data_IF_966933527239
#
_entry.id   IF_966933527239
#
_cell.length_a   1.000
_cell.length_b   1.000
_cell.length_c   1.000
_cell.angle_alpha   90.00
_cell.angle_beta   90.00
_cell.angle_gamma   90.00
#
_symmetry.space_group_name_H-M   'P 1'
#
loop_
_entity.id
_entity.type
_entity.pdbx_description
1 polymer ?
#
# COMPACT_ATOMS: atom_id res chain seq x y z
N UNK A 1 12.83 -2.50 -14.25
CA UNK A 1 11.74 -1.86 -13.30
C UNK A 1 10.39 -1.58 -14.31
N UNK A 2 9.12 -2.08 -14.47
CA UNK A 2 8.27 -0.87 -14.75
C UNK A 2 7.14 -0.38 -14.00
N UNK A 3 7.06 1.14 -14.10
CA UNK A 3 5.98 1.48 -12.81
C UNK A 3 4.64 2.36 -13.36
N UNK A 4 3.80 1.97 -13.05
CA UNK A 4 2.60 2.89 -13.50
C UNK A 4 2.63 3.93 -12.52
N UNK A 5 1.71 5.11 -13.40
CA UNK A 5 1.82 6.43 -12.72
C UNK A 5 1.12 6.53 -11.80
N UNK A 6 1.23 6.17 -10.74
CA UNK A 6 0.23 6.57 -9.39
C UNK A 6 0.62 6.90 -8.37
N UNK A 7 -0.16 7.78 -7.16
CA UNK A 7 -0.03 8.46 -6.38
C UNK A 7 1.84 8.72 -6.04
N UNK A 8 2.66 8.23 -5.05
CA UNK A 8 3.88 8.65 -4.89
C UNK A 8 4.69 7.55 -5.60
N UNK A 9 4.59 6.61 -6.77
CA UNK A 9 5.52 5.12 -6.88
C UNK A 9 6.16 6.07 -7.76
N UNK A 10 6.46 7.15 -8.38
CA UNK A 10 7.56 7.61 -9.30
C UNK A 10 8.02 8.15 -8.33
N UNK A 11 7.65 9.32 -7.20
CA UNK A 11 8.13 10.33 -6.51
C UNK A 11 9.32 8.97 -5.35
N UNK A 12 9.10 7.80 -5.11
CA UNK A 12 9.48 7.13 -4.51
C UNK A 12 10.87 6.50 -5.35
N UNK A 13 10.26 5.69 -6.60
CA UNK A 13 11.42 5.39 -7.45
C UNK A 13 12.56 6.19 -7.71
N UNK A 14 12.21 7.58 -7.77
CA UNK A 14 13.11 8.76 -7.91
C UNK A 14 14.02 9.06 -6.85
N UNK A 15 13.49 9.26 -4.94
CA UNK A 15 14.13 9.41 -4.21
C UNK A 15 14.86 8.04 -3.83
N UNK A 16 14.74 6.91 -4.24
CA UNK A 16 15.96 5.33 -4.37
C UNK A 16 16.12 5.38 -5.40
N UNK A 17 16.55 6.53 -6.26
CA UNK A 17 17.54 6.26 -6.98
C UNK A 17 17.09 4.93 -8.33
N UNK A 18 16.48 5.11 -7.92
CA UNK A 18 15.41 3.36 -8.54
C UNK A 18 15.39 3.35 -10.25
N UNK A 19 15.93 2.96 -11.49
CA UNK A 19 15.65 3.25 -12.34
C UNK A 19 14.56 2.69 -13.36
N UNK A 20 13.68 3.35 -13.80
CA UNK A 20 12.53 2.54 -13.57
C UNK A 20 11.74 2.85 -15.65
N UNK A 21 11.10 2.27 -16.24
CA UNK A 21 10.26 2.68 -17.08
C UNK A 21 8.49 2.89 -17.34
N UNK A 22 8.34 4.38 -17.17
CA UNK A 22 7.07 4.65 -16.82
C UNK A 22 6.03 3.87 -17.42
N UNK A 23 4.72 2.74 -17.09
CA UNK A 23 3.69 2.55 -17.86
C UNK A 23 2.84 3.65 -18.22
N UNK A 24 3.05 4.81 -17.69
CA UNK A 24 1.80 6.24 -17.49
C UNK A 24 0.84 6.01 -16.70
N UNK A 25 -0.24 6.83 -16.45
CA UNK A 25 -1.57 6.86 -16.19
C UNK A 25 -2.55 5.90 -16.31
N UNK A 26 -2.95 5.33 -15.53
CA UNK A 26 -4.14 4.11 -15.25
C UNK A 26 -5.53 4.84 -16.03
N UNK A 27 -6.45 4.21 -16.41
CA UNK A 27 -7.61 4.63 -16.54
C UNK A 27 -8.67 4.32 -15.46
N UNK A 28 -9.78 5.17 -15.61
CA UNK A 28 -10.72 4.73 -14.13
C UNK A 28 -11.96 3.59 -15.07
N UNK A 29 -12.05 4.19 -16.50
CA UNK A 29 -13.39 3.25 -16.71
C UNK A 29 -13.00 2.71 -17.06
N UNK A 30 -13.89 1.16 -17.14
CA UNK A 30 -13.54 -0.71 -17.09
C UNK A 30 -12.76 -0.54 -18.64
N UNK A 31 -13.54 0.22 -19.48
CA UNK A 31 -13.05 -0.03 -21.12
C UNK A 31 -11.61 0.56 -21.25
N UNK A 32 -11.48 1.80 -20.16
CA UNK A 32 -9.93 2.57 -20.57
C UNK A 32 -9.15 1.72 -19.70
N UNK A 33 -9.29 0.49 -18.64
CA UNK A 33 -8.50 -0.35 -17.49
C UNK A 33 -8.09 -1.39 -19.07
N UNK A 34 -9.47 -1.97 -19.50
CA UNK A 34 -8.78 -2.70 -20.48
C UNK A 34 -7.65 -2.17 -21.80
N UNK A 35 -7.57 -1.18 -22.29
CA UNK A 35 -6.89 -0.98 -23.50
C UNK A 35 -5.60 -0.29 -22.51
N UNK A 36 -5.75 -0.15 -21.29
CA UNK A 36 -4.41 0.31 -20.57
C UNK A 36 -3.61 -1.08 -20.34
N UNK A 37 -4.26 -2.26 -19.99
CA UNK A 37 -3.40 -3.69 -19.60
C UNK A 37 -3.01 -3.83 -21.37
N UNK A 38 -3.80 -3.72 -22.52
CA UNK A 38 -3.07 -4.52 -23.84
C UNK A 38 -1.55 -3.16 -24.32
N UNK A 39 -2.07 -1.80 -23.71
CA UNK A 39 -0.61 -1.04 -23.85
C UNK A 39 0.13 -1.40 -23.00
N UNK A 40 -0.25 -1.67 -21.86
CA UNK A 40 1.19 -2.28 -20.71
C UNK A 40 1.89 -3.75 -21.06
N UNK A 41 1.01 -4.11 -21.35
CA UNK A 41 1.76 -5.84 -21.39
C UNK A 41 2.14 -5.73 -23.16
N UNK A 42 2.13 -5.13 -23.95
CA UNK A 42 2.87 -4.17 -25.15
C UNK A 42 4.19 -3.90 -24.89
N UNK A 43 4.27 -2.59 -23.91
CA UNK A 43 5.28 -2.36 -23.52
C UNK A 43 6.01 -3.33 -22.61
N UNK A 44 5.90 -3.66 -22.00
CA UNK A 44 6.56 -4.81 -20.59
C UNK A 44 7.13 -5.98 -21.60
N UNK A 45 6.44 -6.61 -22.93
CA UNK A 45 6.58 -7.52 -24.12
C UNK A 45 7.87 -7.42 -24.53
N UNK A 46 7.81 -5.89 -24.85
CA UNK A 46 9.08 -5.30 -25.93
C UNK A 46 10.34 -5.03 -25.20
N UNK A 47 10.08 -4.33 -24.01
CA UNK A 47 11.38 -4.84 -22.72
C UNK A 47 11.84 -5.63 -22.49
N UNK A 48 11.26 -6.95 -21.60
CA UNK A 48 11.39 -8.54 -21.62
C UNK A 48 12.12 -8.88 -22.64
N UNK A 49 11.51 -8.56 -23.78
CA UNK A 49 12.86 -9.27 -25.25
C UNK A 49 13.99 -8.52 -25.25
N UNK A 50 14.22 -7.35 -24.68
CA UNK A 50 15.61 -6.94 -24.91
C UNK A 50 16.06 -6.91 -23.86
N UNK A 51 15.55 -7.22 -22.12
CA UNK A 51 16.06 -7.68 -21.32
C UNK A 51 16.73 -9.04 -21.20
N UNK A 52 15.62 -9.84 -21.61
CA UNK A 52 15.80 -11.15 -21.79
C UNK A 52 15.53 -12.13 -20.37
N UNK A 53 14.70 -11.53 -19.76
CA UNK A 53 14.82 -12.34 -18.25
C UNK A 53 14.78 -13.94 -17.72
N UNK A 54 15.52 -14.39 -16.88
CA UNK A 54 15.33 -15.61 -16.77
C UNK A 54 13.89 -15.90 -16.00
N UNK A 55 13.14 -15.04 -15.00
CA UNK A 55 12.52 -15.24 -13.97
C UNK A 55 11.58 -13.46 -13.86
N UNK A 56 10.15 -13.83 -13.81
CA UNK A 56 9.70 -12.63 -13.57
C UNK A 56 8.80 -12.45 -12.44
N UNK A 57 9.70 -11.45 -11.34
CA UNK A 57 8.95 -11.23 -10.42
C UNK A 57 8.24 -10.49 -9.62
N UNK A 58 6.88 -10.51 -9.37
CA UNK A 58 5.89 -9.37 -9.04
C UNK A 58 4.79 -9.26 -7.86
N UNK A 59 4.23 -8.12 -7.53
CA UNK A 59 3.51 -8.04 -6.85
C UNK A 59 1.91 -8.15 -6.71
N UNK A 60 1.45 -9.22 -7.49
CA UNK A 60 -0.08 -9.37 -8.10
C UNK A 60 0.26 -8.99 -9.60
N UNK A 61 0.89 -8.77 -10.38
CA UNK A 61 0.69 -7.97 -11.60
C UNK A 61 0.22 -8.52 -12.74
N UNK A 62 -0.85 -8.15 -13.38
CA UNK A 62 -1.40 -9.10 -14.70
C UNK A 62 0.17 -9.34 -15.27
N UNK A 63 0.62 -7.87 -15.82
CA UNK A 63 1.21 -7.62 -16.87
C UNK A 63 2.54 -8.63 -16.82
N UNK A 64 3.48 -8.73 -15.63
CA UNK A 64 3.94 -9.43 -15.60
C UNK A 64 3.92 -10.87 -15.65
N UNK A 65 2.57 -11.36 -15.37
CA UNK A 65 2.26 -12.86 -15.75
C UNK A 65 1.71 -13.36 -17.15
N UNK A 66 1.33 -11.83 -17.53
CA UNK A 66 0.63 -12.36 -19.22
C UNK A 66 2.43 -12.40 -20.08
N UNK A 67 3.01 -12.08 -19.71
CA UNK A 67 4.61 -11.36 -20.51
C UNK A 67 5.33 -12.88 -20.14
N UNK A 68 5.14 -12.76 -18.70
CA UNK A 68 6.29 -14.25 -18.55
C UNK A 68 5.54 -15.40 -19.31
N UNK A 69 4.30 -15.54 -19.47
CA UNK A 69 3.32 -16.89 -20.17
C UNK A 69 3.71 -16.48 -21.61
N UNK A 70 3.77 -15.82 -22.25
CA UNK A 70 4.09 -15.10 -24.04
C UNK A 70 5.39 -15.51 -24.34
N UNK A 71 6.39 -15.20 -23.39
CA UNK A 71 7.53 -15.54 -23.40
C UNK A 71 8.58 -17.15 -22.77
N UNK A 72 7.52 -18.03 -22.09
CA UNK A 72 7.62 -19.20 -21.74
C UNK A 72 8.60 -19.19 -20.48
N UNK A 73 8.26 -18.41 -19.84
CA UNK A 73 9.41 -17.96 -18.35
C UNK A 73 8.57 -18.26 -17.25
N UNK A 74 9.47 -18.46 -16.49
CA UNK A 74 8.86 -18.52 -14.73
C UNK A 74 8.17 -17.20 -14.20
N UNK A 75 6.94 -17.43 -13.62
CA UNK A 75 6.33 -15.84 -13.05
C UNK A 75 5.94 -16.72 -11.39
N UNK A 76 7.03 -15.50 -10.92
CA UNK A 76 6.32 -15.34 -9.05
C UNK A 76 5.96 -14.00 -8.90
N UNK A 77 4.59 -14.78 -8.13
CA UNK A 77 3.75 -13.85 -7.89
C UNK A 77 3.81 -13.73 -6.05
N UNK A 78 3.48 -12.64 -5.15
CA UNK A 78 2.99 -12.10 -4.16
C UNK A 78 2.64 -11.56 -4.14
N UNK A 79 1.68 -11.54 -2.90
CA UNK A 79 0.02 -10.80 -2.78
C UNK A 79 -0.69 -11.03 -1.47
N UNK A 80 -1.04 -10.34 -0.52
CA UNK A 80 -1.90 -10.52 0.35
C UNK A 80 -3.54 -9.44 0.49
N UNK A 81 -3.93 -9.53 -0.39
CA UNK A 81 -4.80 -8.94 -0.72
C UNK A 81 -6.10 -9.80 -1.68
N UNK A 82 -6.69 -10.16 -0.63
CA UNK A 82 -7.83 -11.54 -0.57
C UNK A 82 -8.85 -11.42 -1.66
N UNK A 83 -9.78 -10.07 -0.67
CA UNK A 83 -10.96 -9.04 -1.84
C UNK A 83 -10.64 -8.97 -3.45
N UNK A 84 -9.24 -8.79 -4.05
CA UNK A 84 -9.55 -8.44 -4.94
C UNK A 84 -9.63 -9.06 -6.39
N UNK A 85 -10.54 -10.53 -5.79
CA UNK A 85 -11.10 -11.26 -6.77
C UNK A 85 -10.80 -11.05 -8.70
N UNK A 86 -11.12 -10.13 -9.07
CA UNK A 86 -10.67 -9.31 -10.33
C UNK A 86 -9.22 -9.33 -10.38
N UNK A 87 -8.74 -8.92 -9.76
CA UNK A 87 -7.12 -8.55 -9.57
C UNK A 87 -6.35 -9.88 -9.61
N UNK A 88 -7.12 -11.06 -9.11
CA UNK A 88 -6.14 -12.37 -8.49
C UNK A 88 -6.78 -13.31 -10.22
N UNK A 89 -7.98 -13.19 -10.24
CA UNK A 89 -8.30 -13.49 -11.88
C UNK A 89 -7.90 -13.40 -12.69
N UNK A 90 -6.93 -12.05 -12.64
CA UNK A 90 -5.96 -11.75 -13.97
C UNK A 90 -5.14 -11.85 -14.22
N UNK A 91 -4.17 -12.46 -12.79
CA UNK A 91 -2.77 -12.82 -13.14
C UNK A 91 -2.54 -14.64 -12.33
N UNK A 92 -3.63 -14.67 -11.38
CA UNK A 92 -3.44 -15.83 -11.28
C UNK A 92 -3.14 -17.57 -12.55
N UNK A 93 -4.03 -17.47 -13.73
CA UNK A 93 -3.79 -18.63 -14.49
C UNK A 93 -2.59 -18.39 -15.17
N UNK A 94 -1.75 -17.42 -15.43
CA UNK A 94 -0.32 -17.14 -16.31
C UNK A 94 0.62 -17.11 -14.66
N UNK A 95 0.68 -17.13 -13.82
CA UNK A 95 1.08 -17.17 -12.40
C UNK A 95 1.78 -19.19 -12.57
N UNK A 96 3.09 -19.35 -12.03
CA UNK A 96 3.86 -20.67 -11.79
C UNK A 96 3.80 -21.04 -10.22
N UNK A 97 4.31 -19.41 -9.63
CA UNK A 97 3.93 -19.71 -8.18
C UNK A 97 3.19 -18.09 -7.58
N UNK A 98 2.18 -18.88 -6.30
CA UNK A 98 1.77 -17.69 -5.51
C UNK A 98 2.31 -17.59 -4.14
N UNK A 99 2.86 -16.39 -3.91
CA UNK A 99 3.36 -16.28 -2.18
C UNK A 99 2.22 -15.32 -1.34
N UNK A 100 1.89 -15.87 -0.42
CA UNK A 100 1.39 -15.34 0.47
C UNK A 100 1.83 -15.25 1.77
N UNK A 101 1.46 -14.47 2.60
CA UNK A 101 0.96 -14.81 4.43
C UNK A 101 0.37 -16.00 4.78
N UNK A 102 0.91 -16.63 5.70
CA UNK A 102 -0.07 -17.96 6.63
C UNK A 102 -1.34 -17.74 6.69
N UNK A 103 -1.51 -16.43 7.83
CA UNK A 103 -2.78 -15.78 7.55
C UNK A 103 -4.18 -15.21 6.20
N UNK A 104 -3.23 -15.29 5.45
CA UNK A 104 -4.38 -15.15 3.98
C UNK A 104 -4.66 -16.33 4.06
N UNK A 105 -6.83 -15.98 3.65
CA UNK A 105 -8.07 -16.96 4.01
C UNK A 105 -8.17 -17.93 2.75
N UNK A 106 -7.69 -17.16 1.37
CA UNK A 106 -8.29 -17.85 0.41
C UNK A 106 -6.69 -19.10 0.04
N UNK A 107 -7.25 -20.23 -0.44
CA UNK A 107 -6.19 -21.03 -1.42
C UNK A 107 -6.44 -20.75 -2.85
N UNK A 108 -5.00 -21.03 -3.34
CA UNK A 108 -5.39 -21.03 -4.84
C UNK A 108 -4.29 -22.17 -5.33
N UNK A 109 -4.51 -23.86 -4.42
CA UNK A 109 -4.07 -25.11 -4.98
C UNK A 109 -2.99 -25.26 -4.92
N UNK A 110 -2.32 -25.91 -6.08
CA UNK A 110 -0.97 -26.46 -5.94
C UNK A 110 0.03 -25.55 -6.20
N UNK A 111 -0.13 -23.93 -6.87
CA UNK A 111 0.72 -22.96 -6.97
C UNK A 111 0.67 -22.44 -5.51
N UNK A 112 0.09 -22.20 -4.89
CA UNK A 112 0.22 -21.76 -3.64
C UNK A 112 1.17 -22.17 -2.84
N UNK A 113 1.98 -21.23 -2.06
CA UNK A 113 3.08 -21.04 -0.88
C UNK A 113 2.61 -20.61 -0.02
N UNK A 114 2.84 -20.65 0.96
CA UNK A 114 2.60 -19.43 2.22
C UNK A 114 4.38 -19.41 3.31
N UNK A 115 4.16 -18.26 3.39
CA UNK A 115 5.39 -17.99 4.30
C UNK A 115 4.60 -17.39 5.84
N UNK A 116 5.62 -17.26 6.95
CA UNK A 116 5.21 -17.13 7.85
C UNK A 116 5.66 -15.26 7.91
N UNK A 117 4.78 -14.24 8.54
CA UNK A 117 4.72 -13.10 8.96
C UNK A 117 4.22 -12.62 7.56
N UNK A 118 4.14 -11.49 7.49
CA UNK A 118 3.41 -10.17 7.09
C UNK A 118 4.23 -9.39 5.65
N UNK A 119 3.59 -8.89 5.02
CA UNK A 119 4.31 -8.34 3.89
C UNK A 119 5.26 -7.31 4.22
N UNK A 120 4.64 -6.15 4.87
CA UNK A 120 5.27 -5.11 5.67
C UNK A 120 6.87 -5.45 5.93
N UNK A 121 7.29 -6.41 6.85
CA UNK A 121 8.15 -7.20 7.12
C UNK A 121 9.34 -7.28 6.31
N UNK A 122 9.32 -6.82 4.95
CA UNK A 122 10.41 -6.68 4.09
C UNK A 122 11.11 -5.85 4.19
N UNK A 123 10.35 -4.52 4.53
CA UNK A 123 11.28 -3.21 4.43
C UNK A 123 10.90 -2.84 5.71
N UNK A 124 10.61 -3.17 6.73
CA UNK A 124 9.90 -2.18 8.20
C UNK A 124 10.74 -3.17 9.25
N UNK A 125 11.51 -4.20 9.06
CA UNK A 125 12.36 -4.90 10.42
C UNK A 125 13.31 -4.49 10.53
N UNK A 126 13.61 -4.49 11.75
CA UNK A 126 15.16 -3.91 12.31
C UNK A 126 16.31 -4.17 11.38
N UNK A 127 16.08 -4.96 10.85
CA UNK A 127 17.37 -5.29 10.08
C UNK A 127 17.72 -4.30 8.60
N UNK A 128 16.61 -3.74 8.41
CA UNK A 128 16.38 -2.77 6.84
C UNK A 128 15.48 -1.46 8.02
N UNK A 129 14.98 -1.08 8.89
CA UNK A 129 14.47 -0.37 8.87
C UNK A 129 15.30 0.58 10.71
N UNK A 130 15.92 1.57 10.58
CA UNK A 130 15.92 2.34 11.46
C UNK A 130 15.06 3.90 11.49
N UNK A 131 14.75 4.00 12.74
CA UNK A 131 14.04 5.20 12.60
C UNK A 131 14.75 6.46 12.97
N UNK A 132 14.14 7.53 12.00
CA UNK A 132 15.20 8.34 12.21
C UNK A 132 14.44 10.34 12.75
N UNK A 133 14.93 10.59 13.65
CA UNK A 133 14.11 11.39 14.55
C UNK A 133 13.90 12.84 13.98
N UNK A 134 15.04 12.82 13.18
CA UNK A 134 15.05 14.08 12.10
C UNK A 134 13.75 14.37 11.25
N UNK A 135 12.70 13.80 11.13
CA UNK A 135 11.18 13.76 10.87
C UNK A 135 10.66 14.80 11.34
N UNK A 136 10.89 14.51 12.80
CA UNK A 136 9.86 15.30 14.04
C UNK A 136 10.10 16.93 13.36
N UNK A 137 11.59 17.24 13.60
CA UNK A 137 12.01 18.60 12.71
C UNK A 137 11.42 19.34 11.86
N UNK A 138 11.21 18.48 11.15
CA UNK A 138 10.69 18.57 9.48
C UNK A 138 8.88 19.26 9.85
N UNK A 139 8.45 18.26 10.76
CA UNK A 139 6.93 18.48 10.76
C UNK A 139 6.89 19.76 12.04
N UNK A 140 8.12 20.07 13.15
CA UNK A 140 8.10 21.67 13.95
C UNK A 140 7.61 20.88 15.15
N UNK A 141 8.06 19.56 15.83
CA UNK A 141 8.03 19.19 16.25
C UNK A 141 9.15 18.32 17.62
N UNK A 142 8.85 18.83 19.42
CA UNK A 142 9.86 18.75 19.91
C UNK A 142 9.69 17.25 19.81
N UNK A 143 10.92 16.93 20.75
CA UNK A 143 11.29 14.92 20.88
C UNK A 143 9.60 14.63 21.79
N UNK A 144 9.16 15.45 22.75
CA UNK A 144 7.85 15.31 23.64
C UNK A 144 7.11 15.40 23.43
N UNK A 145 6.67 16.29 22.00
CA UNK A 145 5.27 16.08 21.68
C UNK A 145 4.65 14.87 21.21
N UNK A 146 3.49 14.80 21.80
CA UNK A 146 2.73 13.47 21.36
C UNK A 146 1.76 14.11 20.06
N UNK A 147 1.68 13.33 19.11
CA UNK A 147 0.85 13.10 18.01
C UNK A 147 0.14 12.10 17.21
N UNK A 148 -0.64 12.19 16.57
CA UNK A 148 -1.87 11.49 15.91
C UNK A 148 -1.89 11.31 14.70
N UNK A 149 -2.03 10.37 14.05
CA UNK A 149 -1.86 10.50 12.44
C UNK A 149 -3.66 9.76 12.27
N UNK A 150 -3.96 10.63 11.13
CA UNK A 150 -5.34 10.02 10.92
C UNK A 150 -5.02 10.00 9.39
N UNK A 151 -5.16 8.75 9.24
CA UNK A 151 -5.07 8.32 7.09
C UNK A 151 -6.45 8.13 6.37
N UNK A 152 -6.86 9.25 5.78
CA UNK A 152 -8.14 9.10 4.48
C UNK A 152 -7.33 8.03 3.01
N UNK A 153 -8.36 7.71 2.89
CA UNK A 153 -8.41 7.05 1.69
C UNK A 153 -9.14 7.43 0.53
N UNK A 154 -8.74 7.49 -0.92
CA UNK A 154 -10.15 7.84 -1.54
C UNK A 154 -11.43 7.31 -2.22
N UNK A 155 -11.47 5.90 -1.42
CA UNK A 155 -12.59 5.10 -2.21
C UNK A 155 -12.67 4.96 -3.69
N UNK A 156 -11.97 4.78 -4.53
CA UNK A 156 -11.71 5.02 -5.98
C UNK A 156 -11.60 3.75 -6.50
N UNK A 157 -10.96 2.57 -6.05
CA UNK A 157 -10.69 1.38 -6.46
C UNK A 157 -11.77 0.48 -6.28
N UNK A 158 -11.57 -0.40 -7.69
CA UNK A 158 -12.72 -1.08 -7.63
C UNK A 158 -13.30 -1.99 -6.66
N UNK A 159 -12.78 -1.93 -5.69
CA UNK A 159 -13.02 -3.67 -4.62
C UNK A 159 -13.77 -2.35 -3.66
N UNK A 160 -13.73 -1.27 -3.61
CA UNK A 160 -14.26 -0.35 -2.32
C UNK A 160 -15.57 -0.04 -2.72
N UNK A 161 -16.13 -0.37 -3.86
CA UNK A 161 -17.94 -0.26 -3.95
C UNK A 161 -18.57 -0.76 -2.88
N UNK A 162 -19.84 -0.03 -2.64
CA UNK A 162 -20.25 -0.44 -1.38
C UNK A 162 -19.40 0.13 0.20
N UNK A 163 -18.30 0.09 0.04
CA UNK A 163 -17.60 0.57 1.48
C UNK A 163 -17.47 1.86 1.65
N UNK A 164 -17.60 2.45 2.71
CA UNK A 164 -17.60 4.08 3.14
C UNK A 164 -16.44 3.99 4.41
N UNK A 165 -15.60 4.83 3.93
CA UNK A 165 -14.96 5.65 5.80
C UNK A 165 -15.51 6.30 6.32
N UNK A 166 -14.59 7.22 7.09
CA UNK A 166 -14.86 8.04 8.04
C UNK A 166 -16.52 9.24 7.30
N UNK A 167 -17.55 9.59 8.08
CA UNK A 167 -18.24 10.70 7.79
C UNK A 167 -17.86 12.01 8.32
N UNK A 168 -17.65 13.22 7.30
CA UNK A 168 -17.17 14.46 7.65
C UNK A 168 -17.44 14.64 9.16
N UNK A 169 -18.53 15.01 9.87
CA UNK A 169 -18.95 15.44 10.95
C UNK A 169 -18.38 14.48 11.71
N UNK A 170 -18.41 12.83 12.02
CA UNK A 170 -17.43 12.35 12.71
C UNK A 170 -16.15 12.32 12.50
N UNK A 171 -15.43 12.53 11.64
CA UNK A 171 -14.10 13.43 11.29
C UNK A 171 -13.29 14.22 12.29
N UNK A 172 -14.40 15.27 12.15
CA UNK A 172 -14.33 16.66 12.85
C UNK A 172 -14.64 16.47 14.18
N UNK A 173 -15.55 15.82 15.26
CA UNK A 173 -15.38 15.78 16.48
C UNK A 173 -14.12 14.76 16.86
N UNK A 174 -14.11 13.53 15.97
CA UNK A 174 -12.50 13.02 16.17
C UNK A 174 -11.35 13.91 16.68
N UNK A 175 -11.31 14.87 15.81
CA UNK A 175 -10.13 15.76 15.66
C UNK A 175 -10.11 16.64 16.86
N UNK A 176 -11.04 17.05 16.95
CA UNK A 176 -11.58 18.42 18.13
C UNK A 176 -11.51 16.99 19.86
N UNK A 177 -11.51 16.15 19.67
CA UNK A 177 -11.27 14.94 20.98
C UNK A 177 -9.97 15.14 21.44
N UNK A 178 -9.37 14.78 19.67
CA UNK A 178 -7.91 14.57 19.63
C UNK A 178 -6.84 15.49 20.17
N UNK A 179 -7.70 16.70 19.71
CA UNK A 179 -6.69 17.93 19.76
C UNK A 179 -6.55 18.85 21.32
N UNK A 180 -7.17 17.51 22.41
CA UNK A 180 -7.05 18.33 23.30
C UNK A 180 -5.97 17.40 24.24
N UNK A 181 -5.28 16.91 23.85
CA UNK A 181 -4.06 15.47 24.19
C UNK A 181 -3.09 15.93 22.99
N UNK A 182 -3.33 16.01 22.21
CA UNK A 182 -2.41 15.41 20.72
C UNK A 182 -2.33 16.08 19.78
N UNK A 183 -1.14 16.87 19.34
CA UNK A 183 -1.61 17.26 17.97
C UNK A 183 -1.83 16.57 16.71
N UNK A 184 -2.50 16.77 16.06
CA UNK A 184 -3.33 16.05 14.81
C UNK A 184 -2.44 15.99 13.58
N UNK A 185 -2.52 15.24 12.58
CA UNK A 185 -2.24 15.38 11.03
C UNK A 185 -2.89 14.50 10.70
N UNK A 186 -3.22 15.00 9.28
CA UNK A 186 -3.99 14.33 8.28
C UNK A 186 -3.27 14.19 7.22
N UNK A 187 -3.30 12.59 6.85
CA UNK A 187 -2.66 11.91 5.55
C UNK A 187 -4.11 11.57 4.78
N UNK A 188 -3.78 12.25 3.21
CA UNK A 188 -4.83 12.15 2.59
C UNK A 188 -4.86 11.68 1.06
N UNK A 189 -5.14 10.95 0.57
CA UNK A 189 -5.32 10.64 -0.76
C UNK A 189 -6.66 11.43 -1.14
N UNK A 190 -6.40 12.75 -2.11
CA UNK A 190 -6.92 13.31 -2.56
C UNK A 190 -7.62 14.80 -2.07
N UNK A 191 -8.87 15.12 -1.93
CA UNK A 191 -8.66 17.10 -1.89
C UNK A 191 -8.81 16.62 0.01
N UNK A 192 -9.02 17.71 0.25
CA UNK A 192 -8.84 17.65 2.05
C UNK A 192 -9.90 18.97 1.89
N UNK A 193 -10.77 18.72 2.86
CA UNK A 193 -11.99 19.40 3.18
C UNK A 193 -11.46 20.91 3.34
N UNK A 194 -11.59 22.23 2.92
CA UNK A 194 -11.21 23.68 3.41
C UNK A 194 -11.46 23.33 4.69
N UNK A 195 -11.55 23.31 6.01
CA UNK A 195 -12.00 23.80 7.07
C UNK A 195 -10.99 22.83 7.70
N UNK A 196 -10.29 21.63 7.13
CA UNK A 196 -9.29 20.66 7.91
C UNK A 196 -7.72 20.46 7.17
N UNK A 197 -7.40 21.49 6.17
CA UNK A 197 -6.34 21.92 5.24
C UNK A 197 -5.53 22.40 6.66
N UNK A 198 -5.99 22.99 7.50
CA UNK A 198 -4.50 23.04 8.37
C UNK A 198 -3.74 21.86 9.23
N UNK A 199 -4.54 20.50 9.54
CA UNK A 199 -3.94 19.71 9.61
C UNK A 199 -3.19 18.73 8.61
N UNK A 200 -3.50 19.15 7.27
CA UNK A 200 -2.36 18.22 6.13
C UNK A 200 -1.20 18.21 6.40
N UNK A 201 -1.04 16.66 6.36
CA UNK A 201 0.55 16.64 6.59
C UNK A 201 1.09 16.68 5.47
N UNK A 202 2.53 17.80 5.59
CA UNK A 202 2.92 17.91 4.32
C UNK A 202 4.75 17.15 4.65
N UNK A 203 4.83 16.21 4.05
CA UNK A 203 6.02 15.12 4.01
C UNK A 203 6.32 14.61 2.73
N UNK A 204 7.89 14.35 2.68
CA UNK A 204 8.23 13.62 1.44
C UNK A 204 8.07 11.87 1.82
N UNK A 205 7.36 11.93 1.03
CA UNK A 205 6.66 10.22 0.92
C UNK A 205 7.71 9.37 1.80
N UNK A 206 9.12 9.37 1.69
CA UNK A 206 10.12 8.24 2.25
C UNK A 206 10.06 8.65 3.56
N UNK A 207 9.68 9.56 4.27
CA UNK A 207 9.17 10.18 5.90
C UNK A 207 8.32 9.19 6.24
N UNK A 208 7.57 8.95 5.98
CA UNK A 208 6.04 8.28 6.17
C UNK A 208 6.23 7.08 7.20
N UNK A 209 7.20 6.37 7.31
CA UNK A 209 7.21 5.36 8.57
C UNK A 209 8.38 5.80 9.32
N UNK A 210 9.13 7.00 9.30
CA UNK A 210 9.61 7.34 10.04
C UNK A 210 8.83 7.97 11.31
N UNK A 211 7.57 8.99 10.37
CA UNK A 211 7.11 9.65 11.21
C UNK A 211 5.87 8.51 11.71
N UNK A 212 5.67 7.46 11.06
CA UNK A 212 4.43 6.49 12.44
C UNK A 212 5.26 5.87 13.27
N UNK A 213 6.39 5.59 13.04
CA UNK A 213 7.21 4.99 14.19
C UNK A 213 7.04 6.05 15.38
N UNK A 214 7.08 7.01 15.70
CA UNK A 214 6.41 8.13 16.56
C UNK A 214 5.88 8.79 17.14
N UNK A 215 4.65 8.09 16.13
CA UNK A 215 3.08 8.95 16.47
C UNK A 215 2.84 7.92 17.72
N UNK A 216 1.91 8.70 18.83
CA UNK A 216 1.30 8.31 19.75
C UNK A 216 0.19 7.27 19.52
N UNK A 217 -0.34 7.52 17.85
CA UNK A 217 -1.44 6.33 17.66
C UNK A 217 -2.09 6.94 16.20
N UNK A 218 -2.49 5.77 15.66
CA UNK A 218 -2.88 5.81 14.02
C UNK A 218 -4.27 5.53 13.98
N UNK A 219 -5.07 6.34 13.29
CA UNK A 219 -6.09 5.93 13.26
C UNK A 219 -6.69 6.33 11.70
N UNK A 220 -7.71 5.13 10.64
CA UNK A 220 -7.18 5.26 9.36
C UNK A 220 -7.71 4.07 9.27
N UNK A 221 -8.05 4.62 7.34
CA UNK A 221 -8.87 3.71 6.77
C UNK A 221 -8.33 2.63 5.55
N UNK A 222 -6.57 2.74 5.51
CA UNK A 222 -5.80 2.04 5.04
C UNK A 222 -5.31 0.94 5.54
N UNK A 223 -5.70 -0.41 5.05
CA UNK A 223 -5.24 -1.36 5.88
C UNK A 223 -3.60 -1.87 5.86
N UNK A 224 -2.87 -1.60 4.75
CA UNK A 224 -1.43 -1.36 4.56
C UNK A 224 -0.60 -0.71 5.73
N UNK A 225 -1.39 0.57 6.08
CA UNK A 225 -0.89 1.62 7.16
C UNK A 225 -1.03 1.26 8.44
N UNK A 226 -1.98 0.31 8.40
CA UNK A 226 -2.18 0.07 9.75
C UNK A 226 -1.39 -1.64 10.23
N UNK A 227 -1.32 -2.14 9.31
CA UNK A 227 -0.04 -3.48 9.77
C UNK A 227 1.03 -2.87 9.67
N UNK A 228 1.66 -1.78 8.66
CA UNK A 228 3.07 -0.78 9.24
C UNK A 228 3.22 -0.49 10.58
N UNK A 229 1.79 0.10 10.77
CA UNK A 229 2.17 0.57 12.13
C UNK A 229 2.19 -0.39 13.25
N UNK A 230 1.12 -1.29 13.22
CA UNK A 230 1.63 -2.66 13.94
C UNK A 230 3.05 -3.36 13.74
N UNK A 231 3.74 -3.44 12.74
CA UNK A 231 5.17 -3.81 12.25
C UNK A 231 6.09 -2.87 13.34
N UNK A 232 5.76 -1.38 13.09
CA UNK A 232 6.82 -0.21 14.04
C UNK A 232 6.54 -0.05 14.84
N UNK A 233 5.43 -1.16 15.73
CA UNK A 233 5.37 -1.53 17.52
C UNK A 233 4.15 -0.13 17.42
N UNK A 234 3.77 0.70 16.82
CA UNK A 234 2.56 2.11 17.12
C UNK A 234 1.07 1.42 17.21
N UNK A 235 0.54 2.09 18.26
CA UNK A 235 -0.69 1.56 18.02
C UNK A 235 -1.47 1.97 17.39
N UNK A 236 -2.38 1.30 16.47
CA UNK A 236 -3.33 1.34 15.48
C UNK A 236 -5.02 1.23 15.29
N UNK A 237 -5.61 1.93 15.05
CA UNK A 237 -7.10 1.59 14.89
C UNK A 237 -7.06 1.67 13.42
N UNK A 238 -7.48 0.61 12.98
CA UNK A 238 -8.29 0.39 11.54
C UNK A 238 -9.49 0.59 11.23
N UNK A 239 -10.43 1.18 11.00
CA UNK A 239 -11.68 1.91 10.60
C UNK A 239 -11.94 1.43 9.04
N UNK A 240 -12.46 0.18 8.70
CA UNK A 240 -13.05 0.26 7.54
C UNK A 240 -13.96 -1.28 7.53
N UNK A 241 -14.94 -0.78 6.83
CA UNK A 241 -15.79 -2.66 6.27
C UNK A 241 -15.09 -3.36 5.79
N UNK A 242 -13.84 -3.26 5.68
CA UNK A 242 -12.83 -4.54 4.85
C UNK A 242 -11.96 -4.99 6.02
N UNK A 243 -12.39 -6.58 5.89
CA UNK A 243 -11.36 -7.50 6.65
C UNK A 243 -10.29 -7.26 6.23
N UNK A 244 -9.21 -7.54 6.52
CA UNK A 244 -7.59 -8.37 5.64
C UNK A 244 -7.62 -9.75 7.12
N UNK A 245 -6.51 -10.81 6.45
CA UNK A 245 -5.88 -11.51 7.53
C UNK A 245 -5.43 -11.06 7.98
N UNK A 246 -4.27 -10.70 8.02
CA UNK A 246 -2.87 -9.79 8.52
C UNK A 246 -3.42 -8.67 9.86
N UNK A 247 -4.15 -8.16 9.33
CA UNK A 247 -5.00 -7.10 10.39
C UNK A 247 -5.80 -7.55 11.31
N UNK A 248 -6.36 -8.74 11.32
CA UNK A 248 -7.24 -9.49 12.41
C UNK A 248 -6.22 -10.53 13.08
N UNK A 249 -4.73 -10.54 12.39
CA UNK A 249 -4.11 -12.08 12.72
C UNK A 249 -3.37 -10.67 13.79
N UNK A 250 -2.82 -9.56 13.46
CA UNK A 250 -2.31 -8.44 14.39
C UNK A 250 -2.85 -8.40 15.49
N UNK A 251 -3.73 -8.23 15.22
CA UNK A 251 -5.07 -7.54 16.41
C UNK A 251 -5.01 -8.76 17.34
N UNK A 252 -5.17 -9.90 17.05
CA UNK A 252 -4.95 -10.91 17.99
C UNK A 252 -3.45 -10.85 18.89
N UNK A 253 -2.70 -10.26 18.13
CA UNK A 253 -1.31 -10.56 18.73
C UNK A 253 -1.31 -9.20 19.67
N UNK A 254 -1.68 -8.33 19.64
CA UNK A 254 -2.42 -7.14 20.14
C UNK A 254 -0.82 -6.03 19.77
N UNK A 255 -1.31 -6.23 17.98
CA UNK A 255 -0.28 -5.37 17.64
C UNK A 255 -1.10 -4.17 17.27
#
# INVERSE_FOLDING_TARGET
ITAREKDVTHQLLDNYDIPYTSRGKGKSSLIGKFFYLIKADLLLLRLAKIFNPDLFLSFASPYASHVSSILGKPHIAFTDTEHAKLGILSFLPFTDVVFTPEVYKSDHGNKHLRFSGYMEQCYLQNNYFSPNNNVLKKLNLKKNDKFVIIRLVSWEASHDIGHRGFSQGYLERLIGFIEQKAIVFLSVEGVVPTNLEKYKLFIDPTDIHHILYHAELFIGEGATMASECAILGTPSIYVNTLSAGSLEDQAKQNL
#
